data_IF_530622569127
#
_entry.id   IF_530622569127
#
_cell.length_a   1.000
_cell.length_b   1.000
_cell.length_c   1.000
_cell.angle_alpha   90.00
_cell.angle_beta   90.00
_cell.angle_gamma   90.00
#
_symmetry.space_group_name_H-M   'P 1'
#
loop_
_entity.id
_entity.type
_entity.pdbx_description
1 polymer ?
#
# COMPACT_ATOMS: atom_id res chain seq x y z
N UNK A 1 26.90 14.49 -15.52
CA UNK A 1 26.02 14.57 -14.02
C UNK A 1 24.48 14.44 -14.12
N UNK A 2 24.16 13.12 -13.47
CA UNK A 2 23.08 12.64 -13.91
C UNK A 2 21.99 13.26 -12.66
N UNK A 3 20.92 14.00 -13.41
CA UNK A 3 20.25 14.64 -12.66
C UNK A 3 19.12 13.49 -11.93
N UNK A 4 19.05 13.63 -10.81
CA UNK A 4 18.34 12.20 -9.58
C UNK A 4 17.10 13.19 -9.97
N UNK A 5 16.28 12.32 -10.50
CA UNK A 5 14.92 12.92 -10.61
C UNK A 5 14.13 12.94 -9.22
N UNK A 6 13.95 14.08 -8.67
CA UNK A 6 13.13 13.94 -7.35
C UNK A 6 11.96 13.04 -7.16
N UNK A 7 11.66 11.44 -7.27
CA UNK A 7 10.57 11.08 -7.18
C UNK A 7 9.50 11.63 -5.94
N UNK A 8 8.54 11.56 -6.82
CA UNK A 8 7.58 12.21 -5.83
C UNK A 8 6.83 12.04 -5.06
N UNK A 9 6.27 11.90 -3.67
CA UNK A 9 5.75 11.06 -2.28
C UNK A 9 5.07 10.35 -2.85
N UNK A 10 3.99 10.73 -4.07
CA UNK A 10 3.07 9.58 -3.98
C UNK A 10 3.25 8.08 -5.01
N UNK A 11 4.53 8.46 -5.73
CA UNK A 11 5.51 7.52 -6.40
C UNK A 11 5.98 6.71 -4.78
N UNK A 12 6.91 7.26 -4.44
CA UNK A 12 7.43 6.83 -3.15
C UNK A 12 6.53 5.88 -2.33
N UNK A 13 5.31 6.46 -2.15
CA UNK A 13 4.12 5.10 -1.57
C UNK A 13 3.44 3.82 -2.26
N UNK A 14 3.46 4.45 -3.51
CA UNK A 14 3.41 3.46 -4.80
C UNK A 14 4.33 2.24 -4.86
N UNK A 15 5.59 2.74 -4.75
CA UNK A 15 6.80 1.76 -4.66
C UNK A 15 6.85 0.89 -3.79
N UNK A 16 6.82 1.83 -2.52
CA UNK A 16 6.76 0.79 -1.36
C UNK A 16 5.33 -0.01 -1.24
N UNK A 17 4.42 0.03 -1.37
CA UNK A 17 3.76 -0.64 -1.60
C UNK A 17 3.90 -1.90 -2.44
N UNK A 18 4.31 -1.43 -3.75
CA UNK A 18 4.26 -2.46 -4.59
C UNK A 18 5.30 -3.17 -4.34
N UNK A 19 6.56 -3.06 -3.21
CA UNK A 19 7.80 -3.36 -3.02
C UNK A 19 7.13 -4.63 -1.56
N UNK A 20 6.35 -4.11 -1.18
CA UNK A 20 5.66 -4.98 0.37
C UNK A 20 4.77 -5.76 0.41
N UNK A 21 4.12 -5.57 -1.08
CA UNK A 21 2.76 -6.24 -1.35
C UNK A 21 1.44 -6.67 -0.34
N UNK A 22 1.53 -6.70 0.80
CA UNK A 22 0.68 -6.65 1.75
C UNK A 22 0.98 -5.74 2.51
N UNK A 23 -0.26 -5.01 2.79
CA UNK A 23 0.13 -4.17 4.33
C UNK A 23 -1.44 -3.25 5.07
N UNK A 24 -1.43 -3.27 5.60
CA UNK A 24 -2.44 -2.60 6.91
C UNK A 24 -2.50 -1.23 6.44
N UNK A 25 -3.79 -0.18 7.04
CA UNK A 25 -4.32 0.91 7.10
C UNK A 25 -2.83 1.26 7.85
N UNK A 26 -3.01 1.11 9.06
CA UNK A 26 -1.75 1.70 10.19
C UNK A 26 -0.41 2.31 9.39
N UNK A 27 0.14 0.91 8.54
CA UNK A 27 1.27 0.74 8.26
C UNK A 27 1.68 2.20 7.32
N UNK A 28 0.48 2.25 6.31
CA UNK A 28 0.60 3.27 5.69
C UNK A 28 0.08 4.54 6.03
N UNK A 29 -0.23 4.96 7.03
CA UNK A 29 -0.45 6.28 7.86
C UNK A 29 1.02 5.92 8.63
N UNK A 30 1.93 4.88 9.20
CA UNK A 30 2.89 5.09 9.65
C UNK A 30 4.25 5.86 8.47
N UNK A 31 3.66 5.26 7.58
CA UNK A 31 4.76 5.33 6.48
C UNK A 31 4.77 6.91 6.21
N UNK A 32 3.13 7.42 5.71
CA UNK A 32 2.80 8.98 6.01
C UNK A 32 3.58 9.68 6.94
N UNK A 33 3.29 9.38 8.20
CA UNK A 33 3.86 9.88 9.43
C UNK A 33 5.37 10.00 8.80
N UNK A 34 5.71 9.16 9.10
CA UNK A 34 7.48 8.96 8.85
C UNK A 34 8.42 9.96 7.43
N UNK A 35 7.53 9.80 6.45
CA UNK A 35 7.73 10.69 4.86
C UNK A 35 6.99 11.85 4.98
N UNK A 36 6.61 12.64 5.82
CA UNK A 36 5.81 14.29 6.06
C UNK A 36 4.82 13.86 4.85
N UNK A 37 3.81 12.58 4.50
CA UNK A 37 3.04 12.59 3.64
C UNK A 37 1.56 12.88 4.15
N UNK A 38 0.82 13.96 4.51
CA UNK A 38 -0.56 13.22 5.05
C UNK A 38 -1.34 12.88 3.80
N UNK A 39 -1.00 12.95 2.87
CA UNK A 39 -2.33 12.58 1.92
C UNK A 39 -1.95 10.62 1.54
N UNK A 40 -1.28 10.24 2.22
CA UNK A 40 -0.80 8.81 2.14
C UNK A 40 -2.03 8.07 2.70
N UNK A 41 -2.87 7.98 3.12
CA UNK A 41 -4.65 7.17 3.20
C UNK A 41 -5.38 7.60 2.28
N UNK A 42 -4.78 8.98 1.61
CA UNK A 42 -5.93 9.06 -0.26
C UNK A 42 -5.35 8.52 -0.78
N UNK A 43 -4.19 8.84 -1.18
CA UNK A 43 -3.53 8.25 -2.09
C UNK A 43 -3.66 6.37 -2.26
N UNK A 44 -3.88 5.83 -1.00
CA UNK A 44 -4.32 4.46 -1.04
C UNK A 44 -5.42 4.33 -1.32
N UNK A 45 -6.49 5.15 -0.89
CA UNK A 45 -7.74 5.22 -1.66
C UNK A 45 -8.30 5.28 -3.22
N UNK A 46 -7.26 6.36 -3.83
CA UNK A 46 -7.24 6.83 -5.03
C UNK A 46 -6.36 5.07 -5.91
N UNK A 47 -5.51 4.77 -5.37
CA UNK A 47 -4.92 3.20 -5.48
C UNK A 47 -5.75 2.09 -6.07
N UNK A 48 -6.72 1.92 -4.69
CA UNK A 48 -7.93 1.10 -4.65
C UNK A 48 -8.69 1.30 -5.95
N UNK A 49 -9.20 2.68 -6.06
CA UNK A 49 -10.14 3.08 -7.25
C UNK A 49 -9.49 2.58 -8.46
N UNK A 50 -8.06 3.03 -9.05
CA UNK A 50 -7.52 2.54 -9.98
C UNK A 50 -7.40 1.10 -9.89
N UNK A 51 -8.28 0.22 -9.34
CA UNK A 51 -7.17 -1.45 -9.17
C UNK A 51 -6.42 -1.67 -9.18
N UNK A 52 -5.26 -0.73 -8.62
CA UNK A 52 -4.01 -1.56 -8.21
C UNK A 52 -3.46 -2.15 -6.91
N UNK A 53 -4.63 -1.83 -5.95
CA UNK A 53 -4.47 -2.61 -4.20
C UNK A 53 -5.72 -3.18 -4.44
N UNK A 54 -6.30 -3.90 -3.58
CA UNK A 54 -7.16 -4.65 -3.31
C UNK A 54 -7.46 -4.69 -1.75
N UNK A 55 -8.45 -4.52 -1.22
CA UNK A 55 -8.90 -5.52 0.01
C UNK A 55 -8.56 -6.92 0.36
N UNK A 56 -7.99 -7.52 1.22
CA UNK A 56 -7.59 -8.90 1.34
C UNK A 56 -9.17 -9.42 2.12
N UNK A 57 -9.52 -10.47 1.41
CA UNK A 57 -10.98 -10.88 2.43
C UNK A 57 -10.38 -11.62 3.71
N UNK A 58 -11.25 -12.12 4.56
CA UNK A 58 -11.01 -12.76 5.84
C UNK A 58 -10.26 -14.42 6.11
N UNK A 59 -10.45 -15.02 4.63
CA UNK A 59 -10.07 -15.94 4.42
C UNK A 59 -8.53 -16.05 3.64
N UNK A 60 -8.15 -14.96 2.41
CA UNK A 60 -6.77 -14.48 2.67
C UNK A 60 -6.23 -13.93 3.31
N UNK A 61 -6.17 -13.47 4.08
CA UNK A 61 -5.62 -12.73 5.69
C UNK A 61 -5.63 -13.94 6.56
N UNK A 62 -6.05 -14.71 6.73
CA UNK A 62 -5.77 -16.25 7.54
C UNK A 62 -4.77 -17.08 6.78
N UNK A 63 -4.67 -17.42 4.98
CA UNK A 63 -4.17 -17.37 4.16
C UNK A 63 -2.62 -17.13 4.77
N UNK A 64 -1.99 -15.41 5.10
CA UNK A 64 -1.23 -14.65 4.71
C UNK A 64 -0.69 -15.09 6.71
N UNK A 65 -1.18 -15.74 7.35
CA UNK A 65 -1.05 -15.69 8.74
C UNK A 65 -1.41 -14.93 9.83
N UNK A 66 -2.64 -13.92 9.53
CA UNK A 66 -3.25 -12.85 10.06
C UNK A 66 -4.52 -14.00 11.17
N UNK A 67 -4.67 -13.31 12.62
CA UNK A 67 -4.96 -13.86 13.06
C UNK A 67 -6.62 -13.69 12.66
N UNK A 68 -7.55 -14.88 13.21
CA UNK A 68 -8.91 -14.31 12.84
C UNK A 68 -9.33 -13.27 13.79
N UNK A 69 -8.44 -12.86 15.10
CA UNK A 69 -9.27 -11.73 15.48
C UNK A 69 -8.24 -10.00 15.39
N UNK A 70 -7.09 -10.24 13.83
CA UNK A 70 -7.29 -9.12 13.41
C UNK A 70 -7.97 -7.99 12.90
N UNK A 71 -8.29 -7.21 13.74
CA UNK A 71 -9.77 -6.43 13.49
C UNK A 71 -9.51 -5.25 11.74
N UNK A 72 -7.95 -5.04 11.75
CA UNK A 72 -7.61 -4.40 11.16
C UNK A 72 -8.09 -4.31 9.47
N UNK A 73 -7.91 -3.38 8.39
CA UNK A 73 -8.19 -4.11 7.09
C UNK A 73 -7.00 -3.80 6.52
N UNK A 74 -6.44 -5.07 5.79
CA UNK A 74 -5.32 -5.51 5.59
C UNK A 74 -5.74 -5.99 3.72
N UNK A 75 -5.15 -4.97 2.98
CA UNK A 75 -4.89 -4.53 1.62
C UNK A 75 -3.69 -5.45 0.87
N UNK A 76 -3.65 -5.77 -0.35
CA UNK A 76 -2.60 -6.68 -1.18
C UNK A 76 -2.73 -5.70 -2.91
N UNK A 77 -1.41 -5.43 -3.08
CA UNK A 77 -0.34 -4.57 -4.03
C UNK A 77 -1.18 -6.28 -5.40
N UNK A 78 -2.44 -5.66 -6.17
CA UNK A 78 -2.46 -6.13 -7.54
C UNK A 78 -1.15 -6.47 -8.15
N UNK A 79 -0.94 -7.73 -8.51
CA UNK A 79 0.54 -7.37 -9.56
C UNK A 79 -0.05 -8.14 -10.62
N UNK A 80 -0.71 -6.82 -11.32
CA UNK A 80 -0.62 -6.84 -12.58
C UNK A 80 0.39 -7.47 -13.60
N UNK A 81 0.10 -8.41 -14.10
CA UNK A 81 0.82 -9.11 -15.60
C UNK A 81 1.46 -7.26 -16.30
N UNK A 82 2.86 -7.61 -16.40
CA UNK A 82 3.38 -6.55 -17.05
C UNK A 82 2.83 -7.01 -18.45
N UNK A 83 1.79 -6.58 -19.40
CA UNK A 83 2.14 -6.83 -20.81
C UNK A 83 2.81 -5.73 -21.05
#
# INVERSE_FOLDING_TARGET
METVKEVSKKEQLKEWMRSKKIFATHEVIKWGINNFYNRAPQTKADLIREGLVRKLTPEEMKYQGFSEFYKEEVYCWIVGLLI
#
